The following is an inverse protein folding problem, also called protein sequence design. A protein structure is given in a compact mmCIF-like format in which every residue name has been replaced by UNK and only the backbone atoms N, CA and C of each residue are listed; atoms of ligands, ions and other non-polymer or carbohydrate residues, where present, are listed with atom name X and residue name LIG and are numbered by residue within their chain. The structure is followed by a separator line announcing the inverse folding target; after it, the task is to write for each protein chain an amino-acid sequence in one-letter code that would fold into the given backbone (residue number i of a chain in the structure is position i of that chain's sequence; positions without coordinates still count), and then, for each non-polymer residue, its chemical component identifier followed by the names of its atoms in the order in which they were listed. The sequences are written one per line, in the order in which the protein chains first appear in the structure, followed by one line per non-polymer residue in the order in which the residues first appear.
data_IF_349249485346
#
_entry.id   IF_349249485346
#
_cell.length_a   1.000
_cell.length_b   1.000
_cell.length_c   1.000
_cell.angle_alpha   90.00
_cell.angle_beta   90.00
_cell.angle_gamma   90.00
#
_symmetry.space_group_name_H-M   'P 1'
#
loop_
_entity.id
_entity.type
_entity.pdbx_description
1 polymer ?
#
# COMPACT_ATOMS: atom_id res chain seq x y z
N UNK A 1 -13.29 -7.65 -10.07
CA UNK A 1 -12.94 -7.66 -8.78
C UNK A 1 -14.08 -8.13 -7.81
N UNK A 2 -13.34 -8.60 -6.92
CA UNK A 2 -14.55 -9.02 -5.58
C UNK A 2 -14.00 -7.73 -4.36
N UNK A 3 -14.99 -7.47 -3.80
CA UNK A 3 -15.18 -6.48 -2.68
C UNK A 3 -15.92 -6.63 -1.54
N UNK A 4 -15.29 -6.56 -0.43
CA UNK A 4 -15.75 -6.90 0.95
C UNK A 4 -15.14 -6.20 1.82
N UNK A 5 -16.06 -6.06 3.67
CA UNK A 5 -15.37 -5.27 4.20
C UNK A 5 -15.95 -4.98 5.45
N UNK A 6 -15.20 -4.46 6.49
CA UNK A 6 -16.07 -3.81 7.56
C UNK A 6 -17.00 -2.75 7.29
N UNK A 7 -17.96 -2.41 7.43
CA UNK A 7 -18.52 -1.35 6.95
C UNK A 7 -18.64 0.02 8.19
N UNK A 8 -18.86 -0.73 9.27
CA UNK A 8 -18.52 0.16 10.17
C UNK A 8 -17.51 0.84 10.87
N UNK A 9 -16.28 0.43 10.69
CA UNK A 9 -14.69 1.09 10.45
C UNK A 9 -14.28 1.51 9.16
N UNK A 10 -14.95 1.46 8.35
CA UNK A 10 -14.61 2.29 6.78
C UNK A 10 -13.57 1.14 6.09
N UNK A 11 -13.42 -0.06 6.82
CA UNK A 11 -12.28 -0.99 5.42
C UNK A 11 -12.87 -1.56 4.65
N UNK A 12 -11.98 -1.35 3.62
CA UNK A 12 -12.40 -2.63 2.37
C UNK A 12 -11.49 -3.11 2.22
N UNK A 13 -12.13 -4.92 1.76
CA UNK A 13 -10.81 -5.42 0.93
C UNK A 13 -11.40 -5.72 -0.37
N UNK A 14 -10.49 -4.44 -1.45
CA UNK A 14 -10.41 -4.21 -2.72
C UNK A 14 -9.49 -5.37 -3.46
N UNK A 15 -10.29 -6.35 -3.74
CA UNK A 15 -9.52 -7.37 -5.12
C UNK A 15 -9.58 -7.22 -6.14
N UNK A 16 -8.49 -6.70 -6.82
CA UNK A 16 -8.09 -6.63 -8.57
C UNK A 16 -7.94 -8.23 -8.43
N UNK A 17 -9.25 -9.31 -9.62
CA UNK A 17 -8.66 -10.33 -10.03
C UNK A 17 -8.29 -10.28 -11.58
N UNK A 18 -7.55 -10.68 -12.16
CA UNK A 18 -7.55 -10.79 -14.02
C UNK A 18 -8.86 -12.09 -14.66
N UNK A 19 -8.52 -11.81 -15.77
CA UNK A 19 -9.87 -12.69 -16.33
C UNK A 19 -8.68 -13.78 -16.38
N UNK A 20 -9.81 -15.07 -16.27
CA UNK A 20 -9.82 -16.37 -16.24
C UNK A 20 -8.44 -17.25 -17.45
N UNK A 21 -8.44 -16.26 -18.48
CA UNK A 21 -7.64 -16.66 -19.53
C UNK A 21 -6.79 -15.66 -19.92
N UNK A 22 -6.54 -14.95 -19.00
CA UNK A 22 -5.16 -13.53 -18.81
C UNK A 22 -4.00 -14.44 -18.74
N UNK A 23 -2.89 -13.82 -19.55
CA UNK A 23 -1.02 -14.43 -19.51
C UNK A 23 -0.92 -13.74 -17.92
N UNK A 24 -0.02 -14.15 -17.26
CA UNK A 24 0.59 -14.53 -15.75
C UNK A 24 1.30 -13.07 -15.87
N UNK A 25 1.56 -12.39 -16.74
CA UNK A 25 2.86 -11.60 -16.85
C UNK A 25 1.84 -9.93 -16.96
N UNK A 26 1.62 -10.57 -17.85
CA UNK A 26 0.36 -8.93 -18.46
C UNK A 26 -0.56 -8.92 -17.22
N UNK A 27 -1.49 -9.85 -16.54
CA UNK A 27 -2.33 -9.52 -15.39
C UNK A 27 -1.63 -9.13 -14.15
N UNK A 28 -0.15 -9.55 -14.00
CA UNK A 28 0.65 -9.00 -13.55
C UNK A 28 0.97 -7.52 -13.60
N UNK A 29 1.36 -6.82 -14.41
CA UNK A 29 2.06 -5.17 -15.09
C UNK A 29 0.43 -5.10 -14.96
N UNK A 30 -0.70 -5.01 -15.34
CA UNK A 30 -1.94 -4.50 -15.41
C UNK A 30 -2.09 -4.31 -13.79
N UNK A 31 -2.48 -5.46 -13.39
CA UNK A 31 -2.67 -5.66 -12.00
C UNK A 31 -1.82 -4.45 -11.24
N UNK A 32 -0.80 -4.59 -11.47
CA UNK A 32 0.25 -3.67 -10.50
C UNK A 32 -0.33 -2.00 -11.06
N UNK A 33 -0.37 -1.60 -12.19
CA UNK A 33 -1.06 -0.71 -12.23
C UNK A 33 -2.17 0.01 -12.08
N UNK A 34 -3.03 -0.77 -12.05
CA UNK A 34 -4.12 -0.89 -11.49
C UNK A 34 -4.31 -0.24 -9.77
N UNK A 35 -3.39 -1.43 -8.97
CA UNK A 35 -3.45 -0.99 -7.62
C UNK A 35 -2.76 0.42 -6.92
N UNK A 36 -1.57 0.93 -8.36
CA UNK A 36 -1.17 2.04 -8.05
C UNK A 36 -2.35 3.42 -7.99
N UNK A 37 -3.48 3.29 -9.16
CA UNK A 37 -4.69 4.23 -9.15
C UNK A 37 -5.34 3.85 -8.25
N UNK A 38 -5.55 2.51 -7.73
CA UNK A 38 -6.38 2.68 -6.45
C UNK A 38 -5.77 3.32 -5.26
N UNK A 39 -4.61 2.89 -5.10
CA UNK A 39 -3.41 3.82 -3.84
C UNK A 39 -4.03 5.33 -4.37
N UNK A 40 -3.85 6.22 -5.34
CA UNK A 40 -3.71 7.35 -5.58
C UNK A 40 -4.80 7.99 -5.19
N UNK A 41 -6.56 7.37 -5.64
CA UNK A 41 -7.49 7.32 -5.46
C UNK A 41 -8.00 7.60 -3.65
N UNK A 42 -7.69 6.22 -2.90
CA UNK A 42 -7.70 6.31 -1.87
C UNK A 42 -6.93 7.50 -1.16
N UNK A 43 -6.19 7.92 -1.17
CA UNK A 43 -5.00 9.02 -0.54
C UNK A 43 -6.01 10.35 -1.12
N UNK A 44 -6.52 10.30 -2.69
CA UNK A 44 -7.23 11.19 -2.69
C UNK A 44 -8.52 11.66 -2.09
N UNK A 45 -9.10 10.67 -1.31
CA UNK A 45 -9.68 10.45 -0.57
C UNK A 45 -9.48 10.93 0.81
N UNK A 46 -8.78 10.93 1.15
CA UNK A 46 -8.56 11.11 2.90
C UNK A 46 -7.79 9.47 3.49
N UNK A 47 -8.46 8.71 3.00
CA UNK A 47 -7.94 6.97 3.53
C UNK A 47 -6.87 6.62 3.53
N UNK A 48 -6.82 5.88 4.05
CA UNK A 48 -5.82 4.73 4.27
C UNK A 48 -5.54 4.16 3.01
N UNK A 49 -4.12 3.50 2.21
CA UNK A 49 -3.56 2.68 1.31
C UNK A 49 -3.63 1.38 1.67
N UNK A 50 -3.81 0.50 3.51
CA UNK A 50 -3.50 -0.01 4.27
C UNK A 50 -3.97 -0.20 5.70
N UNK A 51 -5.32 -0.12 5.65
CA UNK A 51 -6.36 -0.25 7.24
C UNK A 51 -5.76 -1.59 8.31
N UNK A 52 -5.24 -2.68 8.10
CA UNK A 52 -5.17 -3.65 8.48
C UNK A 52 -3.57 -4.29 8.68
N UNK A 53 -3.46 -4.25 7.29
CA UNK A 53 -2.35 -5.20 6.62
C UNK A 53 -0.85 -4.59 7.00
N UNK A 54 -0.78 -3.45 7.14
CA UNK A 54 0.56 -2.93 7.18
C UNK A 54 1.44 -2.44 6.15
N UNK A 55 2.53 -1.64 6.24
CA UNK A 55 3.28 -1.77 4.99
C UNK A 55 4.28 -2.55 4.74
N UNK A 56 5.12 -3.11 5.49
CA UNK A 56 6.05 -4.21 5.47
C UNK A 56 6.54 -4.19 3.81
N UNK A 57 7.39 -5.02 3.37
CA UNK A 57 8.20 -5.00 2.01
C UNK A 57 7.25 -4.50 0.91
N UNK A 58 6.18 -5.20 1.13
CA UNK A 58 5.19 -5.03 -0.12
C UNK A 58 4.80 -3.33 -0.56
N UNK A 59 4.64 -2.85 0.34
CA UNK A 59 3.73 -1.27 0.22
C UNK A 59 4.82 -0.27 0.38
N UNK A 60 6.52 -0.70 0.74
CA UNK A 60 7.19 0.28 1.51
C UNK A 60 7.12 1.77 0.17
N UNK A 61 7.26 1.11 -0.84
CA UNK A 61 7.45 2.30 -2.32
C UNK A 61 6.13 3.18 -1.97
N UNK A 62 5.21 2.83 -1.61
CA UNK A 62 3.75 3.90 -1.70
C UNK A 62 3.95 4.59 -0.58
N UNK A 63 3.86 3.85 0.83
CA UNK A 63 4.49 4.82 2.17
C UNK A 63 5.67 5.49 2.37
N UNK A 64 6.15 5.30 1.54
CA UNK A 64 7.60 6.45 1.49
C UNK A 64 7.02 7.14 0.47
N UNK A 65 6.58 7.26 -0.81
CA UNK A 65 6.10 8.46 -1.84
C UNK A 65 4.90 9.24 -1.03
N UNK A 66 4.27 8.74 0.06
CA UNK A 66 3.06 9.32 0.55
C UNK A 66 3.77 10.47 1.88
N UNK A 67 4.71 10.31 2.05
CA UNK A 67 5.35 10.75 3.39
C UNK A 67 5.50 12.66 3.30
N UNK A 68 5.17 13.09 4.01
CA UNK A 68 6.23 14.30 3.55
C UNK A 68 7.65 13.72 4.17
N UNK A 69 8.45 15.81 4.02
CA UNK A 69 10.19 15.07 4.02
C UNK A 69 10.11 15.54 5.47
N UNK A 70 9.41 15.69 6.42
CA UNK A 70 9.71 15.58 7.72
C UNK A 70 8.86 14.41 8.64
N UNK A 71 7.85 13.93 8.01
CA UNK A 71 7.30 12.33 8.54
C UNK A 71 8.92 11.59 8.17
N UNK A 72 8.84 11.55 6.91
CA UNK A 72 10.00 10.88 6.46
C UNK A 72 11.34 10.74 7.29
N UNK A 73 12.05 11.87 7.71
CA UNK A 73 12.53 12.54 8.60
C UNK A 73 12.66 11.48 10.25
N UNK A 74 11.71 12.04 10.90
CA UNK A 74 10.88 11.38 12.17
C UNK A 74 11.08 9.75 11.49
N UNK A 75 10.57 8.84 10.79
CA UNK A 75 10.82 7.71 10.52
C UNK A 75 12.00 7.08 10.57
N UNK A 76 12.80 7.92 9.71
CA UNK A 76 14.34 7.52 9.87
C UNK A 76 15.28 7.57 10.90
N UNK A 77 14.99 8.79 12.02
CA UNK A 77 15.29 9.03 13.16
C UNK A 77 15.08 8.10 13.97
N UNK A 78 13.62 7.68 14.39
CA UNK A 78 13.04 6.64 14.66
C UNK A 78 13.47 5.41 14.72
N UNK A 79 13.97 4.88 13.38
CA UNK A 79 14.45 3.86 13.07
C UNK A 79 16.26 3.91 13.59
N UNK A 80 16.98 4.67 13.17
CA UNK A 80 18.33 4.93 13.59
C UNK A 80 18.28 4.47 15.04
N UNK A 81 17.95 5.38 16.18
CA UNK A 81 17.50 5.08 17.57
C UNK A 81 17.75 3.70 17.95
N UNK A 82 17.07 2.87 17.22
CA UNK A 82 16.81 1.76 17.89
C UNK A 82 17.51 0.79 17.17
N UNK A 83 18.17 0.93 15.85
CA UNK A 83 18.63 0.09 14.95
C UNK A 83 19.38 0.94 14.26
N UNK A 84 20.63 1.72 14.70
CA UNK A 84 21.68 2.14 14.29
C UNK A 84 22.79 1.30 13.27
N UNK A 85 22.72 0.04 13.25
CA UNK A 85 23.44 -1.20 12.66
C UNK A 85 22.26 -1.22 11.23
N UNK A 86 21.48 -1.26 11.44
CA UNK A 86 20.79 -1.85 10.13
C UNK A 86 20.25 -2.91 10.35
N UNK A 87 19.75 -3.56 11.23
CA UNK A 87 20.47 -5.39 11.29
C UNK A 87 19.03 -5.87 11.22
N UNK A 88 17.83 -4.97 11.44
CA UNK A 88 16.32 -5.19 11.64
C UNK A 88 15.49 -4.20 11.00
#
# INVERSE_FOLDING_TARGET
SLTYGHAGDGNIHFNVLPPIDCDPGEARIVGQAVLTRLYELVGALGGSFSAEHGVGRSRSHVFWAGLSQRERQLHTAIKAAFDPAGLF
#
